data_IF_374745228164
#
_entry.id   IF_374745228164
#
_cell.length_a   1.000
_cell.length_b   1.000
_cell.length_c   1.000
_cell.angle_alpha   90.00
_cell.angle_beta   90.00
_cell.angle_gamma   90.00
#
_symmetry.space_group_name_H-M   'P 1'
#
loop_
_entity.id
_entity.type
_entity.pdbx_description
1 polymer ?
#
# COMPACT_ATOMS: atom_id res chain seq x y z
N UNK A 1 2.51 62.81 -41.81
CA UNK A 1 2.09 62.09 -41.45
C UNK A 1 3.01 60.36 -40.80
N UNK A 2 3.08 60.31 -39.19
CA UNK A 2 3.41 59.66 -39.27
C UNK A 2 2.37 58.70 -38.40
N UNK A 3 2.55 57.39 -38.76
CA UNK A 3 1.42 55.91 -38.46
C UNK A 3 2.28 55.13 -37.63
N UNK A 4 1.78 56.01 -36.08
CA UNK A 4 2.72 54.67 -34.98
C UNK A 4 1.84 53.67 -34.69
N UNK A 5 3.08 52.66 -34.90
CA UNK A 5 2.07 50.85 -34.76
C UNK A 5 2.58 50.75 -33.48
N UNK A 6 1.07 50.61 -32.66
CA UNK A 6 0.77 50.07 -31.16
C UNK A 6 1.31 48.84 -31.12
N UNK A 7 2.35 47.99 -30.62
CA UNK A 7 2.65 46.41 -30.47
C UNK A 7 1.29 46.49 -29.44
N UNK A 8 0.58 45.53 -29.75
CA UNK A 8 -0.28 44.88 -28.47
C UNK A 8 0.51 43.53 -27.69
N UNK A 9 0.95 43.79 -26.97
CA UNK A 9 1.38 42.42 -26.48
C UNK A 9 0.36 41.37 -25.71
N UNK A 10 -0.45 40.54 -25.96
CA UNK A 10 -0.84 39.32 -25.64
C UNK A 10 0.34 38.54 -24.10
N UNK A 11 -0.22 39.02 -23.25
CA UNK A 11 0.29 38.39 -21.87
C UNK A 11 -0.20 36.58 -22.07
N UNK A 12 -0.52 35.86 -22.53
CA UNK A 12 -0.96 34.41 -22.51
C UNK A 12 -0.42 33.58 -20.66
N UNK A 13 -0.74 34.64 -19.53
CA UNK A 13 -0.70 33.79 -18.64
C UNK A 13 -1.35 31.96 -18.86
N UNK A 14 -0.20 31.39 -18.60
CA UNK A 14 0.21 30.03 -18.38
C UNK A 14 -0.29 29.63 -17.24
N UNK A 15 -1.15 29.12 -16.73
CA UNK A 15 -1.56 28.70 -15.13
C UNK A 15 -1.44 27.38 -15.14
N UNK A 16 -0.12 27.26 -14.93
CA UNK A 16 -0.07 25.91 -14.34
C UNK A 16 -0.49 25.99 -13.02
N UNK A 17 -1.14 24.56 -13.67
CA UNK A 17 -2.34 24.15 -12.51
C UNK A 17 -1.27 23.43 -11.72
N UNK A 18 -0.44 23.68 -10.58
CA UNK A 18 -0.10 23.08 -9.40
C UNK A 18 -0.82 22.31 -8.54
N UNK A 19 -1.07 21.22 -8.90
CA UNK A 19 -1.59 20.18 -7.96
C UNK A 19 -1.05 20.73 -6.44
N UNK A 20 -1.75 21.13 -5.95
CA UNK A 20 -1.34 21.19 -4.10
C UNK A 20 -0.96 19.98 -3.71
N UNK A 21 -0.18 19.13 -4.23
CA UNK A 21 0.28 18.14 -2.95
C UNK A 21 0.05 18.18 -1.49
N UNK A 22 -0.96 17.71 -1.21
CA UNK A 22 -1.54 18.04 0.30
C UNK A 22 0.32 17.48 0.79
N UNK A 23 0.95 18.08 1.48
CA UNK A 23 1.86 17.78 2.43
C UNK A 23 1.32 16.72 3.51
N UNK A 24 1.63 15.44 3.89
CA UNK A 24 1.42 14.59 4.96
C UNK A 24 1.56 15.30 6.02
N UNK A 25 0.63 15.28 7.19
CA UNK A 25 0.56 15.72 8.42
C UNK A 25 1.41 14.25 8.85
N UNK A 26 1.26 13.40 8.96
CA UNK A 26 2.02 12.55 9.58
C UNK A 26 2.80 11.50 8.90
N UNK A 27 4.12 10.88 9.43
CA UNK A 27 4.55 9.55 8.50
C UNK A 27 4.47 8.68 8.11
N UNK A 28 5.02 8.16 6.49
CA UNK A 28 3.91 6.49 6.71
C UNK A 28 4.20 5.73 7.42
N UNK A 29 5.54 5.36 8.02
CA UNK A 29 5.62 4.50 8.76
C UNK A 29 6.04 5.50 10.62
N UNK A 30 5.00 5.13 11.14
CA UNK A 30 5.32 5.62 12.83
C UNK A 30 6.07 4.44 13.49
N UNK A 31 6.70 4.93 14.29
CA UNK A 31 7.46 3.84 15.75
C UNK A 31 6.37 4.28 16.60
N UNK A 32 6.74 3.27 18.33
CA UNK A 32 6.18 2.79 19.50
C UNK A 32 6.06 4.29 19.78
N UNK A 33 7.24 5.26 19.90
CA UNK A 33 7.30 6.65 20.75
C UNK A 33 6.65 7.25 19.93
N UNK A 34 6.08 7.41 18.65
CA UNK A 34 5.43 8.33 17.99
C UNK A 34 4.12 8.02 18.28
N UNK A 35 3.70 6.65 18.41
CA UNK A 35 2.42 6.67 18.54
C UNK A 35 1.53 6.77 19.25
N UNK A 36 2.86 6.10 20.88
CA UNK A 36 2.22 7.22 22.20
C UNK A 36 1.85 8.34 22.33
N UNK A 37 2.97 9.57 21.87
CA UNK A 37 2.93 10.64 22.06
C UNK A 37 1.83 11.21 21.38
N UNK A 38 1.34 10.58 20.60
CA UNK A 38 -0.16 10.99 19.62
C UNK A 38 -1.48 10.01 20.26
N UNK A 39 -1.80 9.25 21.15
CA UNK A 39 -2.41 8.83 21.34
C UNK A 39 -3.70 9.35 21.59
N UNK A 40 -3.49 10.52 22.62
CA UNK A 40 -4.39 11.99 22.90
C UNK A 40 -4.80 12.40 21.90
N UNK A 41 -4.76 12.32 20.41
CA UNK A 41 -5.19 13.51 19.86
C UNK A 41 -6.34 13.11 18.88
N UNK A 42 -7.32 14.22 18.92
CA UNK A 42 -8.18 13.83 18.56
C UNK A 42 -8.86 13.30 17.25
N UNK A 43 -7.83 13.99 16.23
CA UNK A 43 -7.69 13.43 14.46
C UNK A 43 -7.11 11.43 14.68
N UNK A 44 -6.35 11.31 15.37
CA UNK A 44 -5.79 9.89 15.40
C UNK A 44 -6.86 8.76 15.72
N UNK A 45 -6.72 7.77 14.61
CA UNK A 45 -7.69 6.36 14.73
C UNK A 45 -6.48 5.47 14.36
N UNK A 46 -6.58 4.60 15.50
CA UNK A 46 -5.50 3.47 15.45
C UNK A 46 -6.39 2.23 15.25
N UNK A 47 -6.56 1.88 14.02
CA UNK A 47 -6.82 0.67 12.80
C UNK A 47 -6.38 -0.44 13.45
N UNK A 48 -7.06 -1.62 14.23
CA UNK A 48 -5.91 -2.78 14.81
C UNK A 48 -6.80 -4.13 13.48
N UNK A 49 -5.84 -4.25 12.88
CA UNK A 49 -6.81 -5.55 11.72
C UNK A 49 -6.18 -6.97 12.19
N UNK A 50 -5.63 -6.97 13.06
CA UNK A 50 -5.58 -8.04 14.09
C UNK A 50 -6.52 -9.31 13.67
N UNK A 51 -6.69 -10.51 14.26
CA UNK A 51 -8.52 -11.42 14.69
C UNK A 51 -8.75 -10.68 16.00
N UNK A 52 -10.06 -11.02 15.64
CA UNK A 52 -11.02 -10.51 16.90
C UNK A 52 -10.70 -10.83 18.28
N UNK A 53 -10.01 -12.43 18.49
CA UNK A 53 -9.19 -12.81 19.64
C UNK A 53 -8.05 -12.21 20.32
N UNK A 54 -6.85 -11.49 19.55
CA UNK A 54 -6.20 -11.17 19.24
C UNK A 54 -6.32 -9.87 20.17
N UNK A 55 -6.47 -9.11 19.13
CA UNK A 55 -7.61 -7.99 19.61
C UNK A 55 -8.95 -8.08 21.31
N UNK A 56 -9.37 -8.97 21.23
CA UNK A 56 -9.82 -8.86 23.02
C UNK A 56 -8.62 -9.33 23.86
N UNK A 57 -7.73 -10.32 23.71
CA UNK A 57 -6.61 -10.26 24.51
C UNK A 57 -5.85 -9.58 24.85
N UNK A 58 -5.65 -7.99 24.05
CA UNK A 58 -5.03 -7.21 24.52
C UNK A 58 -4.79 -6.18 23.23
N UNK A 59 -4.75 -4.65 23.23
CA UNK A 59 -4.63 -3.94 22.30
C UNK A 59 -4.25 -2.48 22.32
N UNK A 60 -3.38 -1.70 21.34
CA UNK A 60 -3.31 -0.08 21.77
C UNK A 60 -4.60 0.48 22.23
N UNK A 61 -4.13 1.10 23.44
CA UNK A 61 -5.25 1.88 24.43
C UNK A 61 -6.14 2.81 22.97
N UNK A 62 -7.42 2.48 22.88
CA UNK A 62 -8.05 3.53 22.11
C UNK A 62 -8.29 3.10 20.55
N UNK A 63 -7.55 1.95 20.18
CA UNK A 63 -7.26 0.94 19.02
C UNK A 63 -8.80 0.83 18.55
N UNK A 64 -9.36 1.13 17.74
CA UNK A 64 -10.63 0.32 17.10
C UNK A 64 -10.24 -0.97 16.37
N UNK A 65 -11.07 -2.40 16.40
CA UNK A 65 -10.85 -3.32 15.72
C UNK A 65 -11.54 -3.23 14.23
N UNK A 66 -11.16 -4.04 13.22
CA UNK A 66 -11.32 -3.90 11.81
C UNK A 66 -10.22 -5.00 11.28
N UNK A 67 -10.84 -6.05 11.56
CA UNK A 67 -10.37 -7.57 11.19
C UNK A 67 -9.69 -7.11 9.41
N UNK A 68 -8.79 -7.65 9.53
CA UNK A 68 -7.83 -7.82 7.85
C UNK A 68 -8.84 -8.18 7.07
N UNK A 69 -9.39 -9.73 7.18
CA UNK A 69 -10.00 -10.00 6.18
C UNK A 69 -11.43 -9.31 5.55
N UNK A 70 -11.69 -8.00 6.17
CA UNK A 70 -12.79 -6.98 5.77
C UNK A 70 -11.94 -6.40 4.01
N UNK A 71 -10.62 -5.71 4.45
CA UNK A 71 -10.07 -5.43 3.57
C UNK A 71 -9.63 -5.95 2.39
N UNK A 72 -9.49 -7.54 2.51
CA UNK A 72 -8.61 -8.15 1.39
C UNK A 72 -9.61 -9.32 0.89
N UNK A 73 -10.82 -9.24 0.28
CA UNK A 73 -12.45 -9.88 0.35
C UNK A 73 -11.75 -10.90 -1.40
N UNK A 74 -12.14 -12.15 -1.30
CA UNK A 74 -13.15 -12.51 -2.15
C UNK A 74 -13.63 -12.03 -3.46
N UNK A 75 -13.41 -11.90 -4.67
CA UNK A 75 -14.17 -10.97 -5.61
C UNK A 75 -14.39 -12.61 -7.18
N UNK A 76 -15.10 -13.26 -7.42
CA UNK A 76 -15.69 -14.22 -7.96
C UNK A 76 -14.43 -15.23 -7.83
N UNK A 77 -13.21 -15.59 -9.09
CA UNK A 77 -12.73 -16.78 -8.79
C UNK A 77 -11.17 -15.50 -8.05
N UNK A 78 -11.48 -14.49 -7.98
CA UNK A 78 -9.84 -14.12 -7.35
C UNK A 78 -10.22 -13.63 -5.63
N UNK A 79 -8.88 -14.09 -5.07
CA UNK A 79 -9.13 -13.90 -3.71
C UNK A 79 -7.90 -12.37 -3.33
N UNK A 80 -8.45 -12.02 -2.39
CA UNK A 80 -7.96 -10.62 -1.44
C UNK A 80 -7.88 -9.50 -2.34
N UNK A 81 -8.60 -9.04 -3.07
CA UNK A 81 -9.29 -8.18 -4.06
C UNK A 81 -9.89 -6.90 -2.76
N UNK A 82 -9.64 -5.77 -3.27
CA UNK A 82 -9.81 -4.78 -2.78
C UNK A 82 -11.80 -4.71 -2.78
N UNK A 83 -12.61 -4.18 -1.44
CA UNK A 83 -14.14 -4.36 -1.10
C UNK A 83 -14.44 -3.69 -2.70
N UNK A 84 -15.87 -3.70 -2.76
CA UNK A 84 -16.64 -2.82 -3.55
C UNK A 84 -16.90 -1.53 -2.90
N UNK A 85 -16.78 -0.79 -3.71
CA UNK A 85 -17.24 0.42 -3.13
C UNK A 85 -17.81 0.86 -2.41
N UNK A 86 -18.79 0.31 -2.17
CA UNK A 86 -20.33 0.67 -1.48
C UNK A 86 -19.69 0.15 0.24
N UNK A 87 -18.99 -1.33 -0.15
CA UNK A 87 -18.61 -1.83 1.31
C UNK A 87 -17.22 -1.25 1.92
N UNK A 88 -16.69 -0.94 1.25
CA UNK A 88 -15.21 -0.36 1.38
C UNK A 88 -15.46 1.33 1.88
N UNK A 89 -16.37 1.81 1.68
CA UNK A 89 -17.01 3.14 2.06
C UNK A 89 -17.81 2.87 3.87
N UNK A 90 -18.36 1.44 3.69
CA UNK A 90 -19.28 1.66 4.68
C UNK A 90 -17.92 0.84 6.47
N UNK A 91 -16.99 0.12 5.67
CA UNK A 91 -15.93 -0.44 6.35
C UNK A 91 -14.66 0.86 6.70
N UNK A 92 -14.68 1.87 6.17
CA UNK A 92 -13.90 3.46 6.58
C UNK A 92 -15.14 3.87 7.71
N UNK A 93 -16.61 3.94 7.26
CA UNK A 93 -17.04 4.60 8.22
C UNK A 93 -17.55 4.00 9.50
N UNK A 94 -17.45 2.63 9.77
CA UNK A 94 -17.88 1.94 11.09
C UNK A 94 -16.51 2.60 11.64
N UNK A 95 -15.45 2.13 11.22
CA UNK A 95 -14.19 2.66 12.04
C UNK A 95 -14.08 4.07 12.36
N UNK A 96 -15.21 5.30 12.13
CA UNK A 96 -15.15 6.58 12.64
C UNK A 96 -13.53 7.69 11.89
N UNK A 97 -13.75 6.66 10.75
CA UNK A 97 -12.54 7.60 10.28
C UNK A 97 -12.86 8.19 9.37
N UNK A 98 -12.83 9.88 9.71
CA UNK A 98 -13.05 10.92 8.59
C UNK A 98 -12.12 11.54 7.85
N UNK A 99 -12.31 11.98 6.50
CA UNK A 99 -11.29 12.44 5.56
C UNK A 99 -10.25 13.17 6.20
N UNK A 100 -10.04 14.08 7.71
CA UNK A 100 -8.95 14.17 7.87
C UNK A 100 -8.48 13.53 9.49
N UNK A 101 -8.86 12.70 9.03
CA UNK A 101 -8.36 11.61 10.48
C UNK A 101 -6.61 11.17 9.91
N UNK A 102 -5.81 10.74 11.23
CA UNK A 102 -4.76 10.41 10.91
C UNK A 102 -5.00 9.01 11.72
N UNK A 103 -4.61 7.84 10.69
CA UNK A 103 -4.95 6.92 10.73
C UNK A 103 -3.69 5.86 11.12
N UNK A 104 -3.50 5.07 11.66
CA UNK A 104 -2.11 3.90 11.98
C UNK A 104 -2.98 2.77 12.12
N UNK A 105 -2.41 2.14 10.86
CA UNK A 105 -2.77 0.56 11.07
C UNK A 105 -1.64 -0.09 12.01
N UNK A 106 -2.35 -0.64 12.72
CA UNK A 106 -1.68 -1.96 13.41
C UNK A 106 -1.94 -3.45 13.04
N UNK A 107 -0.89 -4.76 13.04
CA UNK A 107 -0.45 -5.77 12.72
C UNK A 107 -0.11 -6.30 13.58
N UNK A 108 -0.27 -7.81 13.87
CA UNK A 108 0.30 -8.45 14.88
C UNK A 108 1.75 -8.13 15.03
N UNK A 109 2.59 -8.57 14.16
CA UNK A 109 4.04 -8.12 14.58
C UNK A 109 4.35 -7.50 12.88
N UNK A 110 5.84 -6.84 12.70
CA UNK A 110 6.34 -6.28 11.49
C UNK A 110 7.06 -8.20 10.84
N UNK A 111 7.85 -7.69 10.08
CA UNK A 111 8.40 -9.15 9.33
C UNK A 111 7.63 -9.56 8.47
N UNK A 112 7.00 -11.05 8.73
CA UNK A 112 6.77 -11.83 7.78
C UNK A 112 5.13 -11.06 7.51
N UNK A 113 4.30 -10.55 8.65
CA UNK A 113 2.92 -9.74 8.23
C UNK A 113 2.65 -7.84 8.14
N UNK A 114 4.04 -7.54 7.80
CA UNK A 114 3.95 -6.45 8.11
C UNK A 114 3.21 -6.03 6.41
N UNK A 115 2.91 -6.70 5.66
CA UNK A 115 2.18 -6.63 4.19
C UNK A 115 0.67 -7.04 4.24
N UNK A 116 0.20 -7.25 5.75
CA UNK A 116 -0.89 -6.86 5.79
C UNK A 116 -1.67 -5.68 6.31
N UNK A 117 -0.66 -4.67 7.14
CA UNK A 117 -0.74 -3.51 7.82
C UNK A 117 -0.28 -2.61 6.29
N UNK A 118 -0.03 -2.67 5.60
CA UNK A 118 0.44 -2.25 4.44
C UNK A 118 -0.46 -2.41 3.20
N UNK A 119 -1.32 -3.57 3.10
CA UNK A 119 -2.68 -3.84 2.40
C UNK A 119 -3.70 -3.03 2.35
N UNK A 120 -3.96 -2.98 3.96
CA UNK A 120 -5.19 -2.09 4.44
C UNK A 120 -4.81 -0.44 4.24
N UNK A 121 -3.20 -0.18 4.34
CA UNK A 121 -3.03 1.41 4.82
C UNK A 121 -2.94 1.66 3.34
N UNK A 122 -2.86 1.12 2.29
CA UNK A 122 -2.90 0.79 0.53
C UNK A 122 -4.19 1.65 0.19
N UNK A 123 -4.89 0.12 1.28
CA UNK A 123 -6.62 0.57 0.42
C UNK A 123 -7.13 1.64 1.06
N UNK A 124 -7.15 2.40 2.20
CA UNK A 124 -7.54 3.63 2.72
C UNK A 124 -6.95 4.68 1.88
N UNK A 125 -5.56 5.01 1.64
CA UNK A 125 -4.97 5.65 0.78
C UNK A 125 -5.94 5.90 -0.79
N UNK A 126 -5.94 4.51 -1.48
CA UNK A 126 -6.54 4.23 -2.85
C UNK A 126 -8.18 4.52 -2.49
N UNK A 127 -8.64 4.81 -1.41
CA UNK A 127 -10.23 5.33 -0.71
C UNK A 127 -9.90 7.30 -0.58
N UNK A 128 -8.97 7.89 -0.67
CA UNK A 128 -9.14 8.99 -0.85
C UNK A 128 -8.45 9.79 0.63
N UNK A 129 -7.79 8.37 1.47
CA UNK A 129 -7.16 9.24 2.74
C UNK A 129 -6.13 9.42 2.75
N UNK A 130 -5.68 11.03 2.85
CA UNK A 130 -4.19 11.28 2.94
C UNK A 130 -3.13 10.97 4.32
N UNK A 131 -3.73 10.69 5.09
CA UNK A 131 -2.99 10.77 6.55
C UNK A 131 -3.16 9.10 7.28
N UNK A 132 -2.70 8.37 6.41
CA UNK A 132 -2.64 7.15 6.56
C UNK A 132 -1.16 6.40 7.06
N UNK A 133 -0.76 5.84 7.90
CA UNK A 133 0.39 5.09 8.65
C UNK A 133 0.36 4.24 9.04
N UNK A 134 1.64 3.24 8.71
CA UNK A 134 1.89 1.50 9.39
C UNK A 134 2.77 1.79 11.11
N UNK A 135 2.37 1.10 11.92
CA UNK A 135 3.13 0.68 12.87
C UNK A 135 4.30 -0.20 12.86
N UNK A 136 5.99 0.79 12.57
CA UNK A 136 7.04 -0.23 12.59
C UNK A 136 7.24 -1.03 13.56
N UNK A 137 6.91 -2.33 13.25
CA UNK A 137 6.75 -3.47 14.22
C UNK A 137 5.90 -3.93 14.35
N UNK A 138 4.88 -3.13 13.95
CA UNK A 138 3.40 -3.56 14.46
C UNK A 138 2.91 -3.86 16.17
N UNK A 139 2.15 -4.69 16.66
CA UNK A 139 1.52 -4.86 18.37
C UNK A 139 2.74 -5.59 18.58
N UNK A 140 3.46 -6.28 17.99
CA UNK A 140 4.95 -6.53 18.88
C UNK A 140 6.04 -5.84 19.58
N UNK A 141 5.80 -4.81 18.59
CA UNK A 141 6.73 -3.72 19.01
C UNK A 141 6.40 -3.16 20.15
N UNK A 142 5.36 -2.46 20.04
CA UNK A 142 4.31 -2.13 21.05
C UNK A 142 4.82 -2.68 22.32
N UNK A 143 4.34 -3.94 22.39
CA UNK A 143 4.50 -4.59 23.91
C UNK A 143 5.66 -4.74 24.33
N UNK A 144 6.50 -5.24 23.01
CA UNK A 144 8.31 -5.13 23.52
C UNK A 144 8.96 -4.14 24.18
N UNK A 145 7.82 -2.92 23.58
CA UNK A 145 8.63 -1.48 24.51
C UNK A 145 8.41 -1.41 25.63
N UNK A 146 7.21 -2.42 26.19
CA UNK A 146 6.36 -2.29 27.73
C UNK A 146 5.60 -1.32 27.49
N UNK A 147 4.78 -0.76 26.76
CA UNK A 147 3.99 0.16 26.72
C UNK A 147 2.51 -0.53 27.02
N UNK A 148 1.72 0.17 27.94
CA UNK A 148 0.23 0.29 28.16
C UNK A 148 -0.59 -0.42 27.05
N UNK A 149 -1.12 -1.65 27.40
CA UNK A 149 -2.09 -2.72 26.36
C UNK A 149 -3.99 -2.41 27.45
N UNK A 150 -4.99 -1.93 25.95
CA UNK A 150 -6.18 -2.47 27.33
C UNK A 150 -7.09 -3.36 26.63
N UNK A 151 -8.08 -3.56 27.37
CA UNK A 151 -8.81 -5.07 26.87
C UNK A 151 -10.30 -4.00 26.49
N UNK A 152 -10.44 -2.66 26.93
CA UNK A 152 -11.40 -2.07 27.07
C UNK A 152 -11.87 -1.88 25.14
N UNK A 153 -13.30 -2.73 24.95
CA UNK A 153 -14.06 -2.54 23.87
C UNK A 153 -13.83 -1.22 22.89
N UNK A 154 -13.69 -0.59 22.42
CA UNK A 154 -13.50 0.62 21.69
C UNK A 154 -14.64 0.59 20.61
N UNK A 155 -15.57 0.87 20.61
CA UNK A 155 -16.31 1.22 19.08
C UNK A 155 -16.94 2.91 19.21
N UNK A 156 -16.38 3.65 17.91
CA UNK A 156 -16.22 4.91 17.32
C UNK A 156 -17.70 4.97 16.73
N UNK A 157 -18.32 6.05 17.05
CA UNK A 157 -19.50 6.63 15.77
C UNK A 157 -18.94 6.01 14.43
N UNK A 158 -20.10 5.91 13.53
CA UNK A 158 -19.60 5.64 12.38
C UNK A 158 -19.74 7.10 11.93
N UNK A 159 -18.68 7.69 10.41
CA UNK A 159 -18.39 8.82 10.12
C UNK A 159 -19.07 9.15 9.05
N UNK A 160 -19.11 9.97 8.49
CA UNK A 160 -19.65 10.66 7.30
C UNK A 160 -18.33 10.64 6.25
N UNK A 161 -17.58 9.41 6.18
CA UNK A 161 -16.34 9.47 5.24
C UNK A 161 -17.07 9.28 3.52
N UNK A 162 -16.85 10.15 2.53
CA UNK A 162 -17.30 9.75 1.30
C UNK A 162 -15.93 9.34 0.46
N UNK A 163 -16.10 8.12 -0.31
CA UNK A 163 -15.02 7.49 -0.82
C UNK A 163 -14.49 8.73 -2.11
N UNK A 164 -13.23 8.71 -1.95
CA UNK A 164 -12.33 9.83 -3.43
C UNK A 164 -11.15 8.81 -3.70
N UNK A 165 -11.67 8.14 -4.77
CA UNK A 165 -10.94 6.71 -5.64
C UNK A 165 -9.79 7.59 -6.00
N UNK A 166 -8.49 6.92 -5.95
CA UNK A 166 -7.39 7.31 -6.49
C UNK A 166 -7.16 6.35 -7.65
N UNK A 167 -7.79 6.54 -8.64
CA UNK A 167 -7.19 5.04 -9.81
C UNK A 167 -6.00 4.96 -10.72
N UNK A 168 -5.36 5.67 -10.17
CA UNK A 168 -3.86 6.45 -10.17
C UNK A 168 -3.02 4.94 -9.62
N UNK A 169 -3.53 4.93 -8.34
CA UNK A 169 -2.98 4.02 -7.33
C UNK A 169 -2.75 2.59 -7.42
N UNK A 170 -3.97 2.37 -8.26
CA UNK A 170 -4.37 0.79 -9.02
C UNK A 170 -3.97 0.20 -10.39
N UNK A 171 -3.23 -0.75 -10.72
CA UNK A 171 -3.02 -0.98 -12.24
C UNK A 171 -4.23 -2.54 -12.42
N UNK A 172 -5.50 -1.96 -13.52
CA UNK A 172 -6.24 -3.15 -13.56
C UNK A 172 -5.67 -4.10 -14.69
N UNK A 173 -6.26 -5.05 -15.13
CA UNK A 173 -4.99 -6.38 -15.94
C UNK A 173 -5.45 -5.73 -17.10
N UNK A 174 -6.17 -4.55 -17.82
CA UNK A 174 -5.82 -4.34 -19.22
C UNK A 174 -4.96 -3.08 -18.97
N UNK A 175 -4.70 -2.78 -17.99
CA UNK A 175 -3.15 -1.15 -17.65
C UNK A 175 -2.28 -2.48 -17.66
N UNK A 176 -2.17 -3.48 -17.11
CA UNK A 176 -1.32 -4.38 -17.26
C UNK A 176 -1.13 -5.10 -18.39
N UNK A 177 -1.66 -5.54 -19.65
CA UNK A 177 -1.77 -6.03 -20.30
C UNK A 177 -1.27 -5.01 -21.27
N UNK A 178 -1.25 -3.89 -21.17
CA UNK A 178 -1.05 -3.09 -22.21
C UNK A 178 0.67 -2.27 -22.04
N UNK A 179 1.08 -2.70 -20.93
CA UNK A 179 2.67 -2.19 -20.64
C UNK A 179 2.98 -3.22 -19.90
N UNK A 180 2.88 -4.39 -19.92
CA UNK A 180 3.62 -5.87 -19.72
C UNK A 180 4.90 -5.49 -20.41
N UNK A 181 5.46 -4.88 -21.41
CA UNK A 181 6.86 -5.17 -21.88
C UNK A 181 7.22 -3.56 -22.28
N UNK A 182 6.78 -2.21 -21.35
CA UNK A 182 7.14 -1.19 -21.25
C UNK A 182 7.36 -0.43 -20.19
N UNK A 183 6.42 -0.90 -18.93
CA UNK A 183 6.75 -0.40 -18.03
C UNK A 183 7.82 -1.45 -16.90
N UNK A 184 8.32 -1.16 -15.85
CA UNK A 184 9.32 -1.93 -15.18
C UNK A 184 8.32 -2.44 -13.46
N UNK A 185 8.20 -4.24 -13.70
CA UNK A 185 7.42 -4.15 -12.89
C UNK A 185 8.31 -4.99 -11.77
N UNK A 186 7.88 -4.47 -10.58
CA UNK A 186 8.53 -5.37 -9.39
C UNK A 186 7.60 -6.90 -9.08
N UNK A 187 8.37 -7.81 -9.07
CA UNK A 187 7.77 -8.95 -8.45
C UNK A 187 7.92 -8.82 -6.97
N UNK A 188 7.26 -8.82 -6.19
CA UNK A 188 7.13 -8.97 -4.21
C UNK A 188 7.45 -10.56 -3.76
N UNK A 189 7.24 -11.09 -4.77
CA UNK A 189 7.00 -12.71 -4.65
C UNK A 189 8.81 -13.12 -3.81
N UNK A 190 8.28 -14.14 -2.89
CA UNK A 190 9.42 -14.91 -3.26
C UNK A 190 10.75 -15.83 -4.16
N UNK A 191 11.95 -15.77 -3.86
CA UNK A 191 12.83 -16.40 -5.36
C UNK A 191 12.25 -17.15 -5.85
N UNK A 192 12.24 -18.64 -4.98
CA UNK A 192 11.37 -19.63 -5.12
C UNK A 192 10.13 -19.42 -6.35
N UNK A 193 9.04 -18.77 -6.10
CA UNK A 193 7.86 -18.37 -6.73
C UNK A 193 8.42 -17.57 -7.80
N UNK A 194 9.15 -16.83 -8.20
CA UNK A 194 9.73 -15.76 -9.33
C UNK A 194 10.16 -17.04 -10.17
N UNK A 195 11.51 -17.82 -9.95
CA UNK A 195 12.11 -18.41 -10.73
C UNK A 195 11.13 -19.96 -11.34
N UNK A 196 9.85 -19.58 -10.42
CA UNK A 196 8.99 -21.00 -11.02
C UNK A 196 9.10 -22.30 -10.61
N UNK A 197 10.10 -22.30 -9.19
CA UNK A 197 10.35 -23.65 -8.64
C UNK A 197 9.09 -23.61 -7.92
N UNK A 198 8.30 -23.33 -7.24
CA UNK A 198 6.67 -23.37 -6.41
C UNK A 198 5.99 -22.07 -7.27
N UNK A 199 4.83 -22.61 -6.52
CA UNK A 199 3.73 -21.27 -7.14
C UNK A 199 2.35 -21.83 -5.91
N UNK A 200 1.68 -20.64 -5.77
CA UNK A 200 -0.08 -21.23 -5.13
C UNK A 200 -0.68 -22.34 -5.88
N UNK A 201 -1.64 -22.87 -5.23
CA UNK A 201 -2.15 -23.76 -5.77
C UNK A 201 -3.35 -23.48 -7.11
N UNK A 202 -3.87 -21.87 -6.77
CA UNK A 202 -4.81 -20.97 -7.51
C UNK A 202 -4.16 -20.05 -8.33
N UNK A 203 -3.01 -20.60 -8.62
CA UNK A 203 -1.85 -19.12 -9.94
C UNK A 203 -1.44 -20.59 -10.90
N UNK A 204 -2.01 -20.31 -12.10
CA UNK A 204 -2.50 -21.04 -13.22
C UNK A 204 -0.96 -21.49 -13.96
N UNK A 205 0.13 -20.46 -13.94
CA UNK A 205 1.61 -20.25 -13.79
C UNK A 205 2.27 -20.57 -13.19
N UNK A 206 3.37 -21.10 -13.53
CA UNK A 206 4.73 -21.15 -13.10
C UNK A 206 5.79 -20.05 -13.11
N UNK A 207 6.52 -19.02 -12.59
CA UNK A 207 7.72 -18.23 -12.87
C UNK A 207 6.85 -16.98 -12.42
N UNK A 208 7.49 -15.28 -13.42
CA UNK A 208 7.12 -14.56 -13.01
C UNK A 208 6.62 -14.20 -14.45
N UNK A 209 6.11 -12.34 -14.48
CA UNK A 209 5.73 -11.68 -15.90
C UNK A 209 6.56 -11.29 -16.50
N UNK A 210 6.86 -11.25 -17.86
CA UNK A 210 8.16 -11.25 -19.11
C UNK A 210 8.52 -9.81 -18.15
N UNK A 211 9.98 -9.80 -18.03
CA UNK A 211 11.08 -8.18 -17.66
C UNK A 211 10.62 -8.06 -16.86
N UNK A 212 9.60 -9.06 -15.36
CA UNK A 212 9.68 -8.26 -14.04
C UNK A 212 10.74 -8.40 -13.53
N UNK A 213 11.10 -7.41 -12.32
CA UNK A 213 12.71 -7.38 -11.45
C UNK A 213 11.85 -8.28 -10.18
N UNK A 214 12.67 -9.26 -10.16
CA UNK A 214 12.48 -9.65 -8.46
C UNK A 214 13.27 -8.93 -6.93
N UNK A 215 12.16 -8.46 -6.55
CA UNK A 215 12.37 -7.93 -5.20
C UNK A 215 11.74 -8.50 -3.91
N UNK A 216 11.76 -9.34 -3.18
CA UNK A 216 11.13 -10.11 -2.06
C UNK A 216 10.82 -8.98 -1.51
N UNK A 217 9.10 -8.78 -0.91
CA UNK A 217 8.95 -8.06 0.23
C UNK A 217 9.95 -8.06 1.53
N UNK A 218 10.49 -8.68 2.10
CA UNK A 218 11.25 -9.14 2.87
C UNK A 218 12.18 -8.21 3.07
N UNK A 219 13.02 -7.76 1.77
CA UNK A 219 14.39 -7.81 2.09
C UNK A 219 14.26 -5.54 2.17
N UNK A 220 12.70 -4.88 2.04
CA UNK A 220 12.75 -3.85 2.82
C UNK A 220 12.70 -3.65 4.49
N UNK A 221 12.87 -5.23 5.20
CA UNK A 221 12.85 -5.39 6.56
C UNK A 221 14.14 -5.82 6.82
N UNK A 222 14.79 -5.56 8.49
CA UNK A 222 15.86 -6.25 9.07
C UNK A 222 15.58 -7.48 9.68
N UNK A 223 16.74 -8.35 10.04
CA UNK A 223 16.40 -9.42 11.10
C UNK A 223 15.14 -9.45 12.13
N UNK A 224 14.81 -8.23 12.63
CA UNK A 224 13.88 -7.98 13.89
C UNK A 224 12.62 -7.25 13.04
N UNK A 225 12.17 -7.62 12.04
CA UNK A 225 10.86 -6.91 11.27
C UNK A 225 10.27 -6.27 11.13
N UNK A 226 11.90 -5.35 11.23
CA UNK A 226 11.74 -3.14 11.13
C UNK A 226 11.86 -3.13 9.67
N UNK A 227 11.69 -2.37 9.62
CA UNK A 227 11.80 -1.27 7.97
C UNK A 227 13.67 -0.84 8.01
N UNK A 228 14.21 -1.01 7.18
CA UNK A 228 15.39 -1.17 7.00
C UNK A 228 15.75 0.77 7.12
N UNK A 229 16.85 1.66 7.14
CA UNK A 229 17.02 2.95 6.80
C UNK A 229 16.40 3.16 5.49
N UNK A 230 15.85 4.39 5.39
CA UNK A 230 15.37 4.77 3.64
C UNK A 230 16.53 4.69 3.09
N UNK A 231 17.63 5.24 3.49
CA UNK A 231 18.45 5.37 2.10
C UNK A 231 19.27 3.89 1.91
N UNK A 232 18.34 2.71 2.57
CA UNK A 232 18.81 1.31 2.23
C UNK A 232 18.04 1.09 0.94
N UNK A 233 16.78 1.10 1.48
CA UNK A 233 15.98 0.64 0.33
C UNK A 233 15.94 1.71 -1.17
N UNK A 234 16.39 2.88 -0.90
CA UNK A 234 16.58 3.84 -2.16
C UNK A 234 17.77 3.09 -3.02
N UNK A 235 18.97 2.74 -2.41
CA UNK A 235 20.46 2.14 -2.87
C UNK A 235 20.14 0.71 -3.29
N UNK A 236 18.85 -0.24 -2.72
CA UNK A 236 18.52 -1.47 -3.41
C UNK A 236 17.41 -0.86 -4.99
N UNK A 237 16.62 -0.64 -4.65
CA UNK A 237 15.89 -0.14 -5.57
C UNK A 237 16.60 0.42 -6.53
N UNK A 238 17.17 1.41 -6.65
CA UNK A 238 18.41 2.05 -7.61
C UNK A 238 19.26 0.44 -8.48
N UNK A 239 19.92 -0.33 -7.38
CA UNK A 239 20.79 -1.26 -8.05
C UNK A 239 19.54 -2.39 -8.91
N UNK A 240 18.34 -2.33 -8.47
CA UNK A 240 17.83 -3.01 -9.06
C UNK A 240 17.33 -2.47 -10.43
N UNK A 241 17.87 -1.35 -10.85
CA UNK A 241 17.45 -0.80 -12.32
C UNK A 241 15.89 0.13 -11.96
N UNK A 242 15.53 0.23 -10.52
CA UNK A 242 14.20 0.93 -10.61
C UNK A 242 14.70 2.88 -10.41
N UNK A 243 14.10 3.37 -10.41
CA UNK A 243 14.18 5.07 -10.00
C UNK A 243 12.72 5.98 -10.07
N UNK A 244 13.04 6.86 -9.55
CA UNK A 244 11.55 7.78 -8.80
C UNK A 244 11.24 8.69 -10.37
N UNK A 245 11.82 9.12 -11.47
CA UNK A 245 11.58 9.23 -12.97
C UNK A 245 10.12 8.20 -13.74
N UNK A 246 10.55 6.56 -12.91
CA UNK A 246 9.69 5.53 -13.86
C UNK A 246 8.28 5.64 -13.09
N UNK A 247 7.48 5.26 -13.91
CA UNK A 247 6.25 4.62 -13.67
C UNK A 247 6.40 2.84 -13.56
N UNK A 248 6.11 2.49 -12.14
CA UNK A 248 6.48 1.53 -11.48
C UNK A 248 5.06 0.29 -11.43
N UNK A 249 5.19 -0.46 -11.82
CA UNK A 249 3.75 -1.96 -11.01
C UNK A 249 4.15 -2.79 -10.00
N UNK A 250 3.90 -2.42 -9.32
CA UNK A 250 4.54 -3.86 -7.82
C UNK A 250 3.24 -5.10 -8.19
N UNK A 251 3.84 -6.00 -8.01
CA UNK A 251 2.44 -7.43 -7.98
C UNK A 251 3.23 -8.10 -6.97
N UNK A 252 2.30 -9.55 -6.84
CA UNK A 252 2.26 -10.26 -6.47
C UNK A 252 1.71 -11.17 -6.47
N UNK A 253 1.09 -12.24 -5.90
CA UNK A 253 0.15 -13.93 -5.98
C UNK A 253 -1.40 -13.32 -5.99
N UNK A 254 -1.57 -12.03 -4.82
CA UNK A 254 -2.65 -11.65 -4.75
C UNK A 254 -3.06 -10.16 -4.76
N UNK A 255 -1.89 -9.01 -4.70
CA UNK A 255 -2.04 -7.84 -4.46
C UNK A 255 -1.95 -7.32 -2.92
N UNK A 256 -1.79 -8.81 -2.30
CA UNK A 256 -1.63 -7.99 -0.57
C UNK A 256 0.29 -8.05 -0.82
N UNK A 257 0.86 -9.15 -1.13
CA UNK A 257 2.61 -8.69 -1.02
C UNK A 257 3.36 -7.33 -1.57
N UNK A 258 2.44 -7.01 -2.60
CA UNK A 258 3.10 -5.78 -3.56
C UNK A 258 2.80 -4.49 -2.93
N UNK A 259 1.99 -4.68 -2.07
CA UNK A 259 1.53 -3.55 -1.21
C UNK A 259 2.30 -2.69 -0.47
N UNK A 260 3.14 -4.00 -0.25
CA UNK A 260 4.25 -3.43 0.94
C UNK A 260 5.66 -2.70 0.29
N UNK A 261 6.07 -2.80 -1.42
CA UNK A 261 6.69 -2.13 -2.41
C UNK A 261 5.47 -0.77 -2.62
N UNK A 262 4.32 -1.02 -2.67
CA UNK A 262 3.72 0.28 -2.92
C UNK A 262 3.82 1.24 -1.79
N UNK A 263 3.69 0.71 -0.23
CA UNK A 263 3.73 2.02 0.26
C UNK A 263 5.07 2.13 0.68
N UNK A 264 5.91 1.36 0.17
CA UNK A 264 7.21 2.13 0.94
C UNK A 264 7.82 3.08 -0.79
N UNK A 265 6.90 2.59 -1.60
CA UNK A 265 7.83 3.62 -2.70
C UNK A 265 7.21 4.93 -2.77
N UNK A 266 5.74 4.90 -2.73
CA UNK A 266 4.93 6.05 -3.11
C UNK A 266 4.75 6.52 -1.81
N UNK A 267 4.49 6.19 -0.14
CA UNK A 267 4.12 6.75 1.06
C UNK A 267 5.49 7.30 1.58
N UNK A 268 6.47 6.20 1.59
CA UNK A 268 7.56 6.67 2.45
C UNK A 268 8.87 6.78 1.92
N UNK A 269 9.18 6.77 0.32
CA UNK A 269 10.11 7.22 -0.38
C UNK A 269 9.68 8.41 -0.75
N UNK A 270 8.17 8.69 -1.01
CA UNK A 270 8.09 9.82 -2.56
C UNK A 270 7.50 9.82 -3.50
N UNK A 271 7.80 8.51 -3.92
CA UNK A 271 7.89 8.30 -5.30
C UNK A 271 6.88 8.34 -6.14
N UNK A 272 6.50 9.34 -6.68
CA UNK A 272 4.74 9.62 -7.47
C UNK A 272 3.97 8.42 -8.17
N UNK A 273 4.99 8.19 -9.06
CA UNK A 273 4.82 6.84 -10.19
C UNK A 273 4.58 5.09 -9.99
N UNK A 274 3.84 5.05 -9.51
CA UNK A 274 3.69 3.63 -8.63
C UNK A 274 2.39 3.33 -8.67
N UNK A 275 1.74 1.87 -9.44
CA UNK A 275 0.77 1.23 -8.98
C UNK A 275 1.14 -0.21 -8.72
N UNK A 276 -0.15 0.14 -7.38
CA UNK A 276 -0.17 -1.93 -7.49
C UNK A 276 -1.39 -2.60 -8.12
N UNK A 277 -0.97 -3.86 -8.79
CA UNK A 277 -1.57 -4.83 -9.72
C UNK A 277 -2.75 -5.31 -8.38
N UNK A 278 -3.96 -5.37 -8.21
CA UNK A 278 -4.49 -6.12 -7.37
C UNK A 278 -5.05 -7.93 -7.62
N UNK A 279 -4.94 -7.81 -9.14
CA UNK A 279 -5.23 -9.19 -9.58
C UNK A 279 -3.91 -9.95 -9.35
N UNK A 280 -2.73 -9.29 -9.63
CA UNK A 280 -1.24 -9.88 -9.78
C UNK A 280 -1.43 -11.29 -10.60
N UNK A 281 -0.69 -12.52 -9.80
CA UNK A 281 -0.34 -13.34 -10.83
C UNK A 281 -1.34 -14.36 -10.84
N UNK A 282 -2.46 -14.47 -9.90
CA UNK A 282 -3.71 -15.13 -9.99
C UNK A 282 -4.79 -14.57 -10.89
N UNK A 283 -4.76 -13.28 -11.50
CA UNK A 283 -5.34 -12.90 -12.41
C UNK A 283 -5.09 -13.14 -13.75
N UNK A 284 -3.18 -12.68 -14.27
CA UNK A 284 -2.66 -12.94 -15.11
C UNK A 284 -2.59 -13.79 -15.76
N UNK A 285 -1.99 -14.87 -14.92
CA UNK A 285 -1.58 -16.13 -15.02
C UNK A 285 -2.84 -16.92 -15.58
N UNK A 286 -4.36 -16.55 -15.69
CA UNK A 286 -5.26 -17.33 -16.65
C UNK A 286 -5.05 -16.66 -18.13
N UNK A 287 -4.78 -15.49 -18.29
CA UNK A 287 -4.75 -14.93 -19.61
C UNK A 287 -3.81 -16.10 -20.29
N UNK A 288 -4.47 -16.38 -21.65
CA UNK A 288 -3.91 -17.18 -22.80
C UNK A 288 -2.61 -16.52 -23.48
N UNK A 289 -2.72 -15.10 -23.55
CA UNK A 289 -1.90 -14.77 -24.29
C UNK A 289 -0.55 -13.77 -23.86
N UNK A 290 -0.64 -14.23 -22.83
CA UNK A 290 0.54 -14.06 -21.21
C UNK A 290 1.10 -15.00 -21.03
N UNK A 291 2.44 -15.46 -21.37
CA UNK A 291 3.16 -16.45 -21.00
C UNK A 291 4.33 -16.10 -20.02
N UNK A 292 4.60 -16.93 -18.28
CA UNK A 292 5.20 -16.24 -17.29
C UNK A 292 6.72 -16.80 -18.20
N UNK A 293 7.79 -15.98 -17.45
CA UNK A 293 9.12 -16.76 -17.47
C UNK A 293 9.52 -17.60 -16.59
N UNK A 294 10.06 -18.69 -16.66
CA UNK A 294 10.81 -19.77 -15.25
C UNK A 294 12.14 -19.78 -15.67
N UNK A 295 12.96 -20.38 -15.21
CA UNK A 295 14.08 -21.02 -14.96
C UNK A 295 13.82 -22.05 -15.25
N UNK A 296 14.60 -23.39 -16.01
CA UNK A 296 14.26 -24.15 -16.32
C UNK A 296 15.44 -25.57 -15.39
N UNK A 297 15.22 -25.59 -14.26
CA UNK A 297 15.90 -26.44 -13.35
C UNK A 297 16.24 -27.98 -14.34
N UNK A 298 17.58 -28.06 -14.62
CA UNK A 298 18.34 -29.07 -15.46
C UNK A 298 18.90 -30.20 -14.53
#
# INVERSE_FOLDING_TARGET
MRLSRALLAMFILILLGSGVAFAREIPAVVDVAWLEANLNNPKLVVLDVRKAEDYKAGHIPGAVSSFFGSWAVKKGPLNAEIPEPEDLQELIQSAGIQAGSWVVVVESEGGPRFHFATRVAWTLAYAGLDHVAVLDGGYAAWTKAGKTVSTEMVKKPASKFTLNIRKDYLADKNFVLKTLNTLPYLDARSYDTYFGRTKLPFVAQEGHFPGAISAPKEWMLDAEGKLVPKAKIEELLTALGFSESQEIVTYCDTGMGCSAWWWIIHEYLGWPKIRSYDGSSEELAKDPTVKFRKYVWR
#
